data_IF_433542388206
#
_entry.id   IF_433542388206
#
_cell.length_a   1.000
_cell.length_b   1.000
_cell.length_c   1.000
_cell.angle_alpha   90.00
_cell.angle_beta   90.00
_cell.angle_gamma   90.00
#
_symmetry.space_group_name_H-M   'P 1'
#
loop_
_entity.id
_entity.type
_entity.pdbx_description
1 polymer ?
#
# COMPACT_ATOMS: atom_id res chain seq x y z
N UNK A 1 -7.44 -14.06 -28.04
CA UNK A 1 -6.12 -14.96 -27.97
C UNK A 1 -5.20 -14.69 -27.27
N UNK A 2 -5.38 -14.94 -25.82
CA UNK A 2 -4.23 -14.01 -24.87
C UNK A 2 -3.17 -15.06 -24.94
N UNK A 3 -2.02 -14.49 -25.00
CA UNK A 3 -0.67 -14.59 -25.50
C UNK A 3 -0.20 -15.58 -24.23
N UNK A 4 -0.05 -16.86 -24.33
CA UNK A 4 0.38 -17.84 -22.99
C UNK A 4 1.66 -17.66 -22.42
N UNK A 5 2.64 -16.76 -22.88
CA UNK A 5 3.61 -16.35 -22.89
C UNK A 5 4.19 -15.39 -21.56
N UNK A 6 3.13 -14.83 -21.25
CA UNK A 6 2.91 -13.45 -20.46
C UNK A 6 3.37 -14.05 -19.25
N UNK A 7 4.10 -15.02 -18.71
CA UNK A 7 4.53 -14.83 -16.83
C UNK A 7 4.72 -14.18 -16.87
N UNK A 8 3.63 -14.07 -15.72
CA UNK A 8 3.08 -12.48 -14.78
C UNK A 8 4.51 -12.55 -13.49
N UNK A 9 5.63 -11.72 -14.47
CA UNK A 9 6.30 -10.93 -13.51
C UNK A 9 6.00 -11.19 -12.08
N UNK A 10 6.48 -11.88 -11.42
CA UNK A 10 6.62 -11.57 -9.26
C UNK A 10 5.33 -11.04 -9.17
N UNK A 11 4.11 -11.32 -8.50
CA UNK A 11 3.33 -10.31 -7.95
C UNK A 11 4.26 -10.05 -6.64
N UNK A 12 4.25 -9.06 -6.48
CA UNK A 12 4.30 -8.60 -4.51
C UNK A 12 3.18 -8.32 -4.34
N UNK A 13 2.41 -9.10 -2.99
CA UNK A 13 1.30 -9.04 -2.62
C UNK A 13 1.97 -7.95 -1.25
N UNK A 14 1.11 -6.59 -1.01
CA UNK A 14 0.91 -5.13 -0.15
C UNK A 14 0.25 -6.00 0.91
N UNK A 15 0.70 -5.97 1.75
CA UNK A 15 -0.06 -6.56 3.18
C UNK A 15 -0.93 -5.36 3.62
N UNK A 16 -1.99 -5.58 4.02
CA UNK A 16 -2.48 -4.41 4.89
C UNK A 16 -3.32 -5.04 6.65
N UNK A 17 -2.80 -4.53 7.42
CA UNK A 17 -2.47 -5.51 8.96
C UNK A 17 -4.43 -4.97 9.54
N UNK A 18 -5.08 -6.43 9.63
CA UNK A 18 -5.85 -6.26 10.09
C UNK A 18 -6.50 -5.66 11.44
N UNK A 19 -6.97 -4.32 11.18
CA UNK A 19 -7.38 -4.10 13.00
C UNK A 19 -8.89 -4.03 13.12
N UNK A 20 -8.89 -5.16 14.08
CA UNK A 20 -10.74 -5.42 14.11
C UNK A 20 -11.87 -4.91 14.66
N UNK A 21 -11.21 -3.56 15.31
CA UNK A 21 -11.67 -2.62 15.65
C UNK A 21 -12.79 -2.09 14.64
N UNK A 22 -11.83 -1.91 13.64
CA UNK A 22 -12.17 -1.45 12.36
C UNK A 22 -12.89 -2.08 11.31
N UNK A 23 -12.51 -3.65 11.48
CA UNK A 23 -12.59 -4.72 10.04
C UNK A 23 -13.03 -5.89 10.83
N UNK A 24 -14.09 -6.01 10.60
CA UNK A 24 -14.56 -7.72 10.54
C UNK A 24 -14.58 -8.57 9.67
N UNK A 25 -14.05 -8.27 8.47
CA UNK A 25 -13.56 -9.10 7.03
C UNK A 25 -12.17 -8.78 7.18
N UNK A 26 -11.84 -9.34 6.16
CA UNK A 26 -10.58 -8.78 5.74
C UNK A 26 -10.40 -7.71 4.96
N UNK A 27 -9.35 -6.93 4.16
CA UNK A 27 -9.22 -5.85 3.60
C UNK A 27 -9.37 -5.98 2.45
N UNK A 28 -10.28 -5.19 1.87
CA UNK A 28 -10.41 -5.53 0.30
C UNK A 28 -9.79 -3.86 -0.11
N UNK A 29 -8.80 -3.78 -1.27
CA UNK A 29 -8.10 -3.29 -1.58
C UNK A 29 -9.24 -2.75 -2.93
N UNK A 30 -9.94 -1.20 -2.77
CA UNK A 30 -10.68 -0.98 -3.85
C UNK A 30 -10.54 0.09 -4.94
N UNK A 31 -9.17 0.70 -4.38
CA UNK A 31 -8.77 2.08 -5.70
C UNK A 31 -6.92 2.35 -5.17
N UNK A 32 -6.01 2.46 -5.83
CA UNK A 32 -4.86 3.13 -6.15
C UNK A 32 -4.99 4.45 -5.95
N UNK A 33 -5.20 5.58 -5.05
CA UNK A 33 -5.48 7.00 -5.14
C UNK A 33 -4.81 7.80 -5.25
N UNK A 34 -3.20 7.37 -5.07
CA UNK A 34 -1.80 7.95 -5.60
C UNK A 34 -0.94 7.00 -5.17
N UNK A 35 0.04 7.23 -6.22
CA UNK A 35 1.52 6.58 -6.16
C UNK A 35 2.57 7.77 -6.63
N UNK A 36 3.88 7.76 -5.91
CA UNK A 36 5.06 8.96 -6.42
C UNK A 36 6.36 8.36 -5.61
N UNK A 37 7.57 8.52 -6.09
CA UNK A 37 8.62 8.11 -5.51
C UNK A 37 8.91 8.95 -3.79
N UNK A 38 9.77 8.03 -3.27
CA UNK A 38 9.04 8.54 -1.42
C UNK A 38 10.28 9.81 -1.44
N UNK A 39 11.59 10.03 -2.59
CA UNK A 39 12.15 11.04 -2.43
C UNK A 39 12.87 11.55 -0.81
N UNK A 40 12.40 10.84 0.13
CA UNK A 40 13.29 10.85 1.21
C UNK A 40 14.33 9.96 1.38
N UNK A 41 13.53 8.55 1.23
CA UNK A 41 14.10 7.56 0.85
C UNK A 41 14.96 6.71 -0.19
N UNK A 42 15.90 6.66 -0.36
CA UNK A 42 16.49 6.39 -1.78
C UNK A 42 15.79 4.76 -2.68
N UNK A 43 15.87 5.11 -3.53
CA UNK A 43 14.93 3.60 -4.43
C UNK A 43 13.57 3.01 -3.46
N UNK A 44 13.23 3.84 -3.07
CA UNK A 44 11.46 3.46 -2.26
C UNK A 44 10.63 4.26 -3.60
N UNK A 45 9.57 3.94 -3.13
CA UNK A 45 8.24 4.31 -3.63
C UNK A 45 6.70 4.76 -2.94
N UNK A 46 6.30 5.54 -2.70
CA UNK A 46 4.76 5.85 -1.47
C UNK A 46 3.76 5.00 -2.49
N UNK A 47 2.49 4.17 -2.28
CA UNK A 47 1.42 4.01 -2.67
C UNK A 47 0.28 4.34 -1.71
N UNK A 48 -0.78 4.92 -2.04
CA UNK A 48 -1.73 5.76 -1.14
C UNK A 48 -2.72 4.98 -1.76
N UNK A 49 -3.40 3.62 -0.67
CA UNK A 49 -4.85 2.69 -1.45
C UNK A 49 -5.62 3.36 0.00
N UNK A 50 -6.75 2.95 -1.04
CA UNK A 50 -8.38 3.11 -0.39
C UNK A 50 -8.68 1.43 -0.52
N UNK A 51 -8.90 1.26 0.92
CA UNK A 51 -9.71 -0.23 1.06
C UNK A 51 -10.71 -0.02 1.87
N UNK A 52 -12.25 -1.24 1.81
CA UNK A 52 -12.98 -1.14 3.00
C UNK A 52 -12.67 -2.35 3.65
N UNK A 53 -13.74 -3.15 4.49
CA UNK A 53 -14.03 -4.20 5.30
C UNK A 53 -14.55 -4.82 3.97
N UNK A 54 -13.98 -6.35 3.28
CA UNK A 54 -14.45 -7.57 2.69
C UNK A 54 -16.04 -8.12 3.38
N UNK A 55 -16.11 -7.76 4.58
CA UNK A 55 -17.49 -8.06 4.62
C UNK A 55 -18.72 -7.63 5.40
N UNK A 56 -18.57 -6.17 4.56
CA UNK A 56 -19.64 -4.81 4.19
C UNK A 56 -20.56 -5.58 2.66
N UNK A 57 -21.91 -5.74 3.40
CA UNK A 57 -22.98 -6.22 2.40
C UNK A 57 -22.36 -5.03 1.38
N UNK A 58 -22.71 -6.00 -0.12
CA UNK A 58 -22.78 -4.99 -1.42
C UNK A 58 -24.15 -4.73 -1.53
N UNK A 59 -24.61 -3.77 -1.38
CA UNK A 59 -25.29 -2.87 -1.90
C UNK A 59 -25.26 -1.70 -2.96
N UNK A 60 -25.62 -1.86 -4.65
CA UNK A 60 -25.33 -0.60 -5.46
C UNK A 60 -25.63 -0.02 -4.78
N UNK A 61 -26.67 0.95 -3.49
CA UNK A 61 -26.96 1.96 -3.09
C UNK A 61 -25.69 2.82 -2.82
N UNK A 62 -25.12 1.96 -1.81
CA UNK A 62 -24.09 2.97 -1.29
C UNK A 62 -22.72 1.94 -1.16
N UNK A 63 -21.91 3.23 -1.30
CA UNK A 63 -20.50 2.11 -1.19
C UNK A 63 -19.99 2.26 0.17
N UNK A 64 -19.27 1.05 0.57
CA UNK A 64 -18.57 0.63 1.62
C UNK A 64 -18.48 1.74 2.14
N UNK A 65 -17.89 1.63 3.70
CA UNK A 65 -16.73 2.56 4.12
C UNK A 65 -15.67 2.75 3.55
N UNK A 66 -14.73 3.52 3.02
CA UNK A 66 -13.50 3.68 3.17
C UNK A 66 -12.39 4.03 3.64
N UNK A 67 -11.77 3.29 4.14
CA UNK A 67 -10.29 3.35 5.15
C UNK A 67 -9.41 3.63 4.14
N UNK A 68 -8.46 4.55 4.79
CA UNK A 68 -6.74 5.24 3.49
C UNK A 68 -5.33 4.67 4.61
N UNK A 69 -5.12 4.57 3.62
CA UNK A 69 -3.56 3.73 4.22
C UNK A 69 -2.55 4.36 3.17
N UNK A 70 -1.35 4.44 3.46
CA UNK A 70 -0.34 4.85 2.15
C UNK A 70 1.34 4.11 2.87
N UNK A 71 2.12 2.99 1.83
CA UNK A 71 2.63 1.88 2.19
C UNK A 71 3.99 3.25 1.45
N UNK A 72 4.96 2.56 2.18
CA UNK A 72 6.66 2.59 1.31
C UNK A 72 7.11 1.22 0.50
N UNK A 73 7.65 1.01 -0.41
CA UNK A 73 7.88 0.47 -0.99
C UNK A 73 9.25 0.90 -1.47
N UNK A 74 10.50 -0.65 -0.58
CA UNK A 74 11.89 -0.26 -0.99
C UNK A 74 11.96 -1.38 -2.10
N UNK A 75 12.99 -0.98 -2.74
CA UNK A 75 13.73 -1.15 -4.11
C UNK A 75 14.87 -1.77 -3.91
N UNK A 76 15.07 -2.75 -4.06
CA UNK A 76 16.98 -3.69 -4.66
C UNK A 76 17.34 -4.16 -5.25
N UNK A 77 18.55 -4.34 -5.90
CA UNK A 77 18.82 -5.66 -6.73
C UNK A 77 19.15 -6.56 -6.37
N UNK A 78 18.81 -7.85 -6.26
CA UNK A 78 19.16 -9.29 -5.82
C UNK A 78 19.75 -10.25 -7.18
N UNK A 79 20.95 -9.68 -7.34
CA UNK A 79 21.16 -10.49 -9.11
C UNK A 79 20.48 -10.35 -9.73
N UNK A 80 20.66 -8.95 -10.31
CA UNK A 80 19.73 -8.38 -11.67
C UNK A 80 18.29 -8.92 -11.60
N UNK A 81 17.54 -9.00 -10.40
CA UNK A 81 16.45 -9.08 -10.01
C UNK A 81 16.10 -8.26 -9.34
N UNK A 82 14.75 -7.26 -9.66
CA UNK A 82 14.34 -6.52 -9.09
C UNK A 82 13.63 -6.72 -7.19
N UNK A 83 14.05 -6.90 -6.60
CA UNK A 83 13.65 -7.04 -5.11
C UNK A 83 13.04 -5.99 -4.84
N UNK A 84 11.06 -6.21 -4.07
CA UNK A 84 9.71 -5.27 -3.81
C UNK A 84 9.86 -5.50 -2.15
N UNK A 85 10.20 -4.80 -1.27
CA UNK A 85 9.91 -5.00 -0.07
C UNK A 85 8.94 -4.12 0.53
N UNK A 86 7.92 -4.01 1.35
CA UNK A 86 6.78 -2.87 1.87
C UNK A 86 8.10 -2.86 3.48
N UNK A 87 7.91 -2.14 3.39
CA UNK A 87 8.76 -1.29 4.77
C UNK A 87 7.43 -0.45 5.91
N UNK A 88 7.18 -1.45 6.72
CA UNK A 88 6.10 -0.69 7.57
C UNK A 88 7.12 0.09 8.99
N UNK A 89 8.18 -0.41 9.08
CA UNK A 89 9.16 0.66 10.21
C UNK A 89 8.78 1.82 10.76
N UNK A 90 8.24 2.78 9.62
CA UNK A 90 8.52 4.49 10.03
C UNK A 90 7.05 4.69 9.55
N UNK A 91 6.07 4.54 8.72
CA UNK A 91 4.97 4.65 8.89
C UNK A 91 3.56 3.98 9.62
N UNK A 92 4.30 2.81 9.76
CA UNK A 92 3.42 2.02 10.40
C UNK A 92 2.65 1.09 9.31
N UNK A 93 1.31 -0.05 9.66
CA UNK A 93 0.56 -0.77 8.91
C UNK A 93 -0.71 -1.00 9.80
N UNK A 94 -1.94 -0.36 9.16
CA UNK A 94 -2.34 0.33 8.71
C UNK A 94 -1.65 1.98 9.38
N UNK A 95 -1.60 2.76 8.19
CA UNK A 95 -1.23 4.16 8.92
C UNK A 95 -2.57 5.02 8.79
N UNK A 96 -2.96 6.08 9.21
CA UNK A 96 -3.89 7.46 8.42
C UNK A 96 -3.22 8.46 7.39
N UNK A 97 -1.76 7.99 6.63
CA UNK A 97 -1.59 8.66 5.85
C UNK A 97 -2.53 9.03 4.78
N UNK A 98 -3.20 10.23 4.36
CA UNK A 98 -4.00 10.19 3.11
C UNK A 98 -3.47 10.84 2.07
N UNK A 99 -2.30 11.36 2.00
CA UNK A 99 -1.68 11.91 0.67
C UNK A 99 -0.03 11.79 0.64
N UNK A 100 0.31 11.82 -0.07
CA UNK A 100 2.02 11.49 -0.68
C UNK A 100 2.90 13.04 0.00
N UNK A 101 2.40 14.07 0.71
CA UNK A 101 3.04 14.84 1.08
C UNK A 101 2.97 14.36 2.59
N UNK A 102 1.90 14.13 3.42
CA UNK A 102 1.90 13.42 4.38
C UNK A 102 2.66 13.05 4.93
N UNK A 103 2.86 11.09 4.07
CA UNK A 103 3.74 10.57 4.34
C UNK A 103 5.14 11.05 3.97
N UNK A 104 5.45 11.59 2.96
CA UNK A 104 6.96 12.31 3.05
C UNK A 104 7.45 12.67 4.11
N UNK A 105 6.39 13.71 4.70
CA UNK A 105 6.64 14.64 6.15
C UNK A 105 6.81 13.47 7.39
N UNK A 106 6.72 12.80 7.28
CA UNK A 106 6.51 11.56 8.03
C UNK A 106 7.71 11.04 8.15
N UNK A 107 7.77 9.95 7.31
CA UNK A 107 9.97 9.92 6.47
C UNK A 107 10.84 10.71 7.01
N UNK A 108 10.54 11.78 6.92
CA UNK A 108 11.41 13.02 6.94
C UNK A 108 11.67 12.93 8.64
N UNK A 109 10.57 12.83 9.42
CA UNK A 109 10.78 13.11 10.98
C UNK A 109 11.30 11.48 11.78
N UNK A 110 10.89 10.62 10.76
CA UNK A 110 11.60 9.36 11.12
C UNK A 110 12.73 8.89 11.03
N UNK A 111 13.51 9.10 9.47
CA UNK A 111 15.43 9.26 9.46
C UNK A 111 15.66 10.49 9.97
N UNK A 112 15.47 11.24 10.97
CA UNK A 112 15.55 12.55 11.61
C UNK A 112 16.01 11.88 13.50
N UNK A 113 15.66 10.23 13.40
CA UNK A 113 15.72 10.10 14.47
C UNK A 113 16.95 8.71 14.33
#
# INVERSE_FOLDING_TARGET
MFNSDLSLVTVTPLNINRRKEQLIGKPFCQNVKAMSVAKVIPDAMLITLGYSDSNEPADPRYAPPEFITTFLLRFSDQNGKLQIEQDDSCLGNPNNYKTIAAARNALKQCASK
#
